data_IF_371653698662
#
_entry.id   IF_371653698662
#
_cell.length_a   1.000
_cell.length_b   1.000
_cell.length_c   1.000
_cell.angle_alpha   90.00
_cell.angle_beta   90.00
_cell.angle_gamma   90.00
#
_symmetry.space_group_name_H-M   'P 1'
#
loop_
_entity.id
_entity.type
_entity.pdbx_description
1 polymer ?
#
# COMPACT_ATOMS: atom_id res chain seq x y z
N UNK A 1 15.28 15.45 19.81
CA UNK A 1 16.90 15.57 20.48
C UNK A 1 17.14 14.18 20.86
N UNK A 2 17.16 13.99 22.27
CA UNK A 2 17.41 12.78 23.44
C UNK A 2 16.77 11.19 22.59
N UNK A 3 15.91 11.35 21.89
CA UNK A 3 15.92 9.88 21.38
C UNK A 3 17.44 9.49 20.09
N UNK A 4 17.40 10.52 19.33
CA UNK A 4 18.55 10.74 18.75
C UNK A 4 20.32 10.68 18.69
N UNK A 5 20.02 11.15 20.08
CA UNK A 5 21.35 11.52 20.55
C UNK A 5 21.64 9.70 21.14
N UNK A 6 20.72 9.14 22.18
CA UNK A 6 20.70 8.07 22.62
C UNK A 6 20.63 6.87 21.12
N UNK A 7 20.51 6.98 20.16
CA UNK A 7 20.85 6.42 18.92
C UNK A 7 21.95 6.16 18.49
N UNK A 8 22.38 7.62 18.02
CA UNK A 8 23.70 7.56 18.26
C UNK A 8 25.14 7.32 18.61
N UNK A 9 25.16 7.62 20.34
CA UNK A 9 25.52 6.67 21.24
C UNK A 9 25.58 5.47 21.44
N UNK A 10 24.23 4.72 20.88
CA UNK A 10 24.52 3.25 20.77
C UNK A 10 24.93 2.68 19.33
N UNK A 11 24.68 3.55 18.36
CA UNK A 11 25.61 3.03 17.32
C UNK A 11 26.94 3.54 17.43
N UNK A 12 27.62 4.10 17.77
CA UNK A 12 28.74 4.15 18.31
C UNK A 12 29.50 3.25 19.06
N UNK A 13 28.77 2.85 20.32
CA UNK A 13 29.21 1.39 20.90
C UNK A 13 29.32 0.50 20.18
N UNK A 14 28.14 0.19 19.16
CA UNK A 14 27.96 -1.15 18.11
C UNK A 14 28.71 -1.43 17.07
N UNK A 15 29.28 0.13 16.79
CA UNK A 15 30.32 0.46 15.58
C UNK A 15 31.84 0.09 16.32
N UNK A 16 32.22 0.34 18.10
CA UNK A 16 32.76 0.12 18.47
C UNK A 16 33.59 -1.55 18.52
N UNK A 17 32.12 -2.56 18.93
CA UNK A 17 31.97 -3.76 19.02
C UNK A 17 32.38 -4.32 17.48
N UNK A 18 31.85 -3.69 16.52
CA UNK A 18 32.40 -4.53 15.55
C UNK A 18 33.93 -4.24 15.04
N UNK A 19 34.10 -3.53 15.11
CA UNK A 19 35.39 -2.92 14.82
C UNK A 19 36.48 -4.09 15.78
N UNK A 20 36.20 -4.54 17.08
CA UNK A 20 36.66 -5.24 18.40
C UNK A 20 36.64 -6.73 17.67
N UNK A 21 35.88 -7.19 16.99
CA UNK A 21 35.61 -8.54 16.40
C UNK A 21 36.84 -8.28 15.38
N UNK A 22 37.38 -7.85 14.68
CA UNK A 22 38.36 -7.86 13.52
C UNK A 22 39.95 -7.48 14.32
N UNK A 23 41.07 -8.29 13.44
CA UNK A 23 42.17 -7.69 14.04
C UNK A 23 42.98 -6.50 14.20
N UNK A 24 43.61 -5.94 15.18
CA UNK A 24 43.95 -4.81 15.55
C UNK A 24 44.76 -4.44 13.90
N UNK A 25 44.90 -3.34 12.99
CA UNK A 25 45.71 -3.29 11.63
C UNK A 25 44.54 -3.33 10.54
N UNK A 26 43.31 -4.22 10.80
CA UNK A 26 42.48 -4.23 9.38
C UNK A 26 42.00 -2.95 8.86
N UNK A 27 41.67 -2.20 10.22
CA UNK A 27 41.44 -0.26 9.38
C UNK A 27 42.63 0.20 9.86
N UNK A 28 43.06 1.28 8.70
CA UNK A 28 44.03 2.33 8.15
C UNK A 28 43.76 3.16 9.59
N UNK A 29 42.53 3.56 9.70
CA UNK A 29 42.19 4.60 10.93
C UNK A 29 41.17 4.37 11.61
N UNK A 30 41.36 3.86 12.81
CA UNK A 30 40.18 3.25 14.04
C UNK A 30 38.54 4.33 13.83
N UNK A 31 39.24 5.09 13.99
CA UNK A 31 38.13 6.38 14.82
C UNK A 31 37.33 7.02 13.59
N UNK A 32 37.85 7.52 12.59
CA UNK A 32 37.20 7.04 11.09
C UNK A 32 36.49 6.42 10.67
N UNK A 33 36.69 4.99 11.27
CA UNK A 33 35.64 3.84 10.58
C UNK A 33 34.77 3.97 11.93
N UNK A 34 34.85 3.77 12.73
CA UNK A 34 34.24 3.92 14.01
C UNK A 34 32.88 5.05 13.81
N UNK A 35 33.37 6.40 12.95
CA UNK A 35 32.53 7.67 12.92
C UNK A 35 31.80 7.25 11.74
N UNK A 36 31.97 6.50 10.71
CA UNK A 36 31.38 6.43 9.58
C UNK A 36 30.31 5.48 10.06
N UNK A 37 30.50 4.35 10.42
CA UNK A 37 29.58 2.95 11.10
C UNK A 37 28.59 3.90 11.18
N UNK A 38 28.84 4.42 12.83
CA UNK A 38 28.18 4.85 13.35
C UNK A 38 27.11 6.23 13.18
N UNK A 39 27.42 6.69 11.93
CA UNK A 39 26.46 7.67 11.20
C UNK A 39 25.80 7.19 10.26
N UNK A 40 25.80 6.04 9.41
CA UNK A 40 25.38 4.82 8.96
C UNK A 40 24.02 4.03 9.94
N UNK A 41 24.62 3.32 10.90
CA UNK A 41 23.55 2.71 12.07
C UNK A 41 22.89 3.51 12.66
N UNK A 42 23.02 5.03 13.07
CA UNK A 42 22.02 5.93 13.43
C UNK A 42 20.78 5.85 13.08
N UNK A 43 20.84 5.32 11.58
CA UNK A 43 19.50 5.90 10.53
C UNK A 43 18.76 4.46 10.59
N UNK A 44 18.77 3.70 11.51
CA UNK A 44 18.47 2.22 11.78
C UNK A 44 17.95 2.35 13.29
N UNK A 45 16.76 1.56 13.44
CA UNK A 45 16.20 1.49 14.89
C UNK A 45 17.38 0.16 15.50
N UNK A 46 17.61 -0.13 17.23
CA UNK A 46 18.04 -0.33 17.98
C UNK A 46 18.59 -1.88 17.65
N UNK A 47 17.13 -2.19 17.41
CA UNK A 47 17.10 -3.77 17.06
C UNK A 47 17.68 -3.94 15.74
N UNK A 48 17.60 -3.50 14.61
CA UNK A 48 18.29 -3.30 13.38
C UNK A 48 20.02 -3.49 13.80
N UNK A 49 20.36 -2.50 14.33
CA UNK A 49 22.14 -2.14 14.94
C UNK A 49 22.41 -3.23 15.61
N UNK A 50 21.29 -3.85 16.42
CA UNK A 50 21.69 -5.18 17.07
C UNK A 50 21.90 -6.42 16.66
N UNK A 51 21.20 -6.67 15.56
CA UNK A 51 21.03 -7.73 15.27
C UNK A 51 22.69 -8.31 13.48
N UNK A 52 22.87 -6.48 13.27
CA UNK A 52 23.47 -6.27 12.18
C UNK A 52 24.59 -6.84 12.48
N UNK A 53 25.41 -5.91 13.77
CA UNK A 53 26.71 -5.84 14.65
C UNK A 53 26.81 -6.95 15.74
N UNK A 54 25.81 -7.97 15.55
CA UNK A 54 26.02 -9.00 16.97
C UNK A 54 27.33 -10.35 16.53
N UNK A 55 28.19 -10.52 17.40
CA UNK A 55 29.47 -11.21 17.41
C UNK A 55 28.88 -12.28 16.49
N UNK A 56 28.19 -13.11 16.99
CA UNK A 56 27.74 -14.69 16.86
C UNK A 56 26.70 -14.73 15.43
N UNK A 57 25.75 -14.24 15.58
CA UNK A 57 25.09 -14.12 14.18
C UNK A 57 24.91 -12.86 12.90
N UNK A 58 25.32 -11.67 13.34
CA UNK A 58 25.51 -10.33 12.66
C UNK A 58 26.74 -10.22 11.41
N UNK A 59 27.58 -9.33 10.89
CA UNK A 59 28.40 -9.62 10.66
C UNK A 59 29.90 -10.07 10.46
N UNK A 60 30.01 -9.91 11.86
CA UNK A 60 31.21 -10.61 12.51
C UNK A 60 31.50 -11.92 12.02
N UNK A 61 30.03 -12.82 12.07
CA UNK A 61 30.08 -14.37 12.11
C UNK A 61 30.35 -14.74 10.51
N UNK A 62 29.75 -14.12 9.52
CA UNK A 62 29.59 -13.88 8.26
C UNK A 62 30.66 -13.48 7.37
N UNK A 63 31.41 -12.38 7.91
CA UNK A 63 32.81 -11.86 6.96
C UNK A 63 34.07 -11.69 7.42
N UNK A 64 35.06 -12.73 7.55
CA UNK A 64 35.98 -13.07 7.49
C UNK A 64 37.17 -11.64 7.93
N UNK A 65 36.62 -10.52 6.95
CA UNK A 65 37.25 -9.62 6.76
C UNK A 65 36.47 -8.12 7.21
N UNK A 66 37.25 -7.14 7.84
CA UNK A 66 36.89 -5.67 8.20
C UNK A 66 35.65 -5.28 7.49
N UNK A 67 33.95 -5.30 7.36
CA UNK A 67 32.99 -4.92 6.52
C UNK A 67 33.45 -3.49 6.06
N UNK A 68 33.28 -3.09 4.97
CA UNK A 68 33.03 -2.19 4.22
C UNK A 68 31.89 -1.04 4.93
N UNK A 69 31.79 0.38 5.13
CA UNK A 69 30.77 0.86 4.90
C UNK A 69 29.80 0.88 4.22
N UNK A 70 29.73 0.35 3.14
CA UNK A 70 29.16 -0.02 2.02
C UNK A 70 28.00 -1.31 2.11
N UNK A 71 28.77 -2.70 2.80
CA UNK A 71 28.18 -3.67 3.50
C UNK A 71 27.84 -3.73 4.53
N UNK A 72 27.79 -3.00 5.78
CA UNK A 72 27.44 -2.64 6.62
C UNK A 72 25.74 -1.93 6.21
N UNK A 73 25.72 -1.12 5.48
CA UNK A 73 24.88 -0.28 5.20
C UNK A 73 23.59 -1.59 4.31
N UNK A 74 23.98 -2.48 3.47
CA UNK A 74 23.62 -3.36 2.45
C UNK A 74 22.79 -4.91 3.89
N UNK A 75 23.87 -4.38 4.85
CA UNK A 75 23.05 -5.60 5.34
C UNK A 75 22.28 -4.97 6.53
N UNK A 76 22.25 -3.62 6.83
CA UNK A 76 21.00 -2.88 7.56
C UNK A 76 19.79 -2.92 6.36
N UNK A 77 19.95 -2.66 5.58
CA UNK A 77 19.01 -2.46 4.69
C UNK A 77 17.88 -3.49 4.59
N UNK A 78 19.01 -5.02 4.06
CA UNK A 78 18.50 -6.25 4.42
C UNK A 78 17.75 -6.74 5.30
N UNK A 79 18.04 -5.92 6.69
CA UNK A 79 17.69 -6.48 7.73
C UNK A 79 16.16 -6.11 8.04
N UNK A 80 15.81 -4.61 7.61
CA UNK A 80 14.78 -3.99 7.31
C UNK A 80 13.92 -4.39 6.74
N UNK A 81 14.34 -4.84 5.24
CA UNK A 81 13.43 -5.24 4.22
C UNK A 81 12.23 -6.17 4.63
N UNK A 82 12.72 -7.18 5.34
CA UNK A 82 12.00 -8.30 5.85
C UNK A 82 10.80 -7.99 6.65
N UNK A 83 11.46 -7.41 7.62
CA UNK A 83 10.42 -6.29 8.14
C UNK A 83 9.51 -5.54 8.31
N UNK A 84 9.75 -5.07 7.26
CA UNK A 84 8.85 -3.96 6.20
C UNK A 84 7.75 -4.74 5.44
N UNK A 85 8.47 -6.05 4.83
CA UNK A 85 7.63 -6.74 4.44
C UNK A 85 6.72 -7.63 4.98
N UNK A 86 6.89 -7.82 6.22
CA UNK A 86 5.99 -9.04 7.60
C UNK A 86 5.34 -7.75 7.50
N UNK A 87 5.43 -6.89 8.78
CA UNK A 87 4.65 -5.59 8.72
C UNK A 87 3.29 -5.54 7.49
N UNK A 88 4.00 -5.23 6.05
CA UNK A 88 3.29 -4.85 5.32
C UNK A 88 1.98 -5.87 4.76
N UNK A 89 2.52 -7.27 5.26
CA UNK A 89 1.70 -8.69 5.37
C UNK A 89 0.25 -8.74 6.31
N UNK A 90 0.94 -8.36 6.98
CA UNK A 90 0.06 -8.47 8.55
C UNK A 90 -1.00 -7.55 8.51
N UNK A 91 -0.62 -6.28 8.15
CA UNK A 91 -1.76 -5.32 7.64
C UNK A 91 -2.47 -5.80 6.73
N UNK A 92 -1.84 -6.19 6.05
CA UNK A 92 -2.87 -6.63 4.35
C UNK A 92 -3.95 -7.70 4.97
N UNK A 93 -3.29 -8.57 5.53
CA UNK A 93 -4.15 -9.73 6.65
C UNK A 93 -5.38 -8.93 7.25
N UNK A 94 -4.58 -8.05 8.46
CA UNK A 94 -5.65 -7.51 9.29
C UNK A 94 -6.60 -6.69 8.05
N UNK A 95 -6.51 -5.85 7.30
CA UNK A 95 -7.44 -5.15 6.36
C UNK A 95 -8.49 -6.22 5.76
N UNK A 96 -8.23 -7.47 5.16
CA UNK A 96 -9.09 -8.67 5.09
C UNK A 96 -10.12 -9.16 6.07
N UNK A 97 -9.08 -9.64 7.28
CA UNK A 97 -10.48 -10.08 8.52
C UNK A 97 -11.73 -9.23 8.70
N UNK A 98 -10.82 -7.40 8.75
CA UNK A 98 -12.22 -6.49 8.87
C UNK A 98 -12.77 -6.10 8.13
N UNK A 99 -12.43 -6.35 6.62
CA UNK A 99 -13.56 -6.29 5.71
C UNK A 99 -14.68 -7.64 5.45
N UNK A 100 -13.79 -8.72 6.29
CA UNK A 100 -14.85 -9.54 5.92
C UNK A 100 -15.73 -9.74 6.87
N UNK A 101 -15.20 -9.17 8.19
CA UNK A 101 -16.25 -8.85 9.33
C UNK A 101 -17.22 -7.77 9.27
N UNK A 102 -17.40 -7.12 8.50
CA UNK A 102 -17.88 -5.83 8.15
C UNK A 102 -18.55 -6.36 7.20
N UNK A 103 -18.56 -7.13 6.62
CA UNK A 103 -18.89 -8.17 5.23
C UNK A 103 -20.44 -8.96 5.83
N UNK A 104 -19.87 -9.94 6.77
CA UNK A 104 -20.40 -10.62 7.87
C UNK A 104 -21.47 -9.84 8.12
N UNK A 105 -21.57 -9.10 9.09
CA UNK A 105 -22.16 -7.82 9.78
C UNK A 105 -23.16 -6.91 8.58
N UNK A 106 -22.52 -6.75 7.64
CA UNK A 106 -23.91 -6.16 6.81
C UNK A 106 -24.60 -7.34 6.42
N UNK A 107 -24.34 -8.29 6.18
CA UNK A 107 -25.15 -10.13 5.76
C UNK A 107 -25.79 -10.10 6.86
N UNK A 108 -25.54 -9.99 7.94
CA UNK A 108 -26.62 -10.31 8.70
C UNK A 108 -27.63 -9.67 9.75
N UNK A 109 -27.09 -7.93 8.99
CA UNK A 109 -28.06 -7.13 8.75
C UNK A 109 -28.99 -6.74 8.03
N UNK A 110 -28.71 -7.36 7.03
CA UNK A 110 -30.01 -7.33 6.12
C UNK A 110 -31.24 -7.70 6.23
N UNK A 111 -32.46 -6.88 6.28
CA UNK A 111 -33.36 -7.38 6.60
C UNK A 111 -34.11 -8.54 6.15
N UNK A 112 -34.79 -9.13 6.90
CA UNK A 112 -35.20 -11.10 6.54
C UNK A 112 -36.46 -10.96 5.35
N UNK A 113 -36.85 -11.86 4.79
CA UNK A 113 -38.35 -11.85 3.67
C UNK A 113 -39.23 -11.03 4.60
N UNK A 114 -39.46 -11.85 6.02
CA UNK A 114 -40.30 -11.33 6.44
C UNK A 114 -40.76 -9.67 6.91
N UNK A 115 -39.60 -9.08 7.28
CA UNK A 115 -39.47 -8.10 7.75
C UNK A 115 -39.15 -7.17 6.59
N UNK A 116 -39.56 -7.32 5.45
CA UNK A 116 -39.46 -6.69 4.05
C UNK A 116 -40.78 -7.00 3.45
N UNK A 117 -41.73 -7.37 4.09
CA UNK A 117 -42.52 -7.81 3.27
C UNK A 117 -43.95 -6.98 4.44
N UNK A 118 -43.57 -6.64 5.74
CA UNK A 118 -44.28 -6.20 6.72
C UNK A 118 -43.93 -4.70 6.29
N UNK A 119 -42.67 -4.21 5.83
CA UNK A 119 -42.36 -2.70 5.65
C UNK A 119 -43.15 -2.61 4.16
N UNK A 120 -42.56 -3.00 3.18
CA UNK A 120 -43.26 -2.98 1.69
C UNK A 120 -44.81 -3.76 1.14
N UNK A 121 -45.12 -4.41 2.03
CA UNK A 121 -46.50 -5.44 1.70
C UNK A 121 -46.20 -6.81 0.88
N UNK A 122 -47.33 -7.01 0.95
CA UNK A 122 -47.47 -8.58 -0.21
C UNK A 122 -46.18 -8.26 -1.55
N UNK A 123 -46.64 -6.98 -2.15
CA UNK A 123 -46.05 -6.45 -3.59
C UNK A 123 -45.18 -5.51 -3.55
N UNK A 124 -44.06 -5.91 -2.46
CA UNK A 124 -43.04 -5.07 -2.10
C UNK A 124 -42.61 -4.06 -2.46
N UNK A 125 -44.02 -3.04 -2.52
CA UNK A 125 -44.00 -1.57 -2.95
C UNK A 125 -44.21 -1.69 -4.51
N UNK A 126 -44.27 -2.42 -5.13
CA UNK A 126 -44.24 -2.60 -6.47
C UNK A 126 -45.32 -2.94 -7.37
N UNK A 127 -45.99 -1.74 -7.10
CA UNK A 127 -47.48 -1.35 -7.60
C UNK A 127 -47.64 -1.59 -9.03
N UNK A 128 -48.26 -2.22 -9.78
CA UNK A 128 -49.06 -2.02 -11.28
C UNK A 128 -48.60 -0.53 -11.70
N UNK A 129 -48.95 0.38 -11.42
CA UNK A 129 -48.73 1.97 -12.06
C UNK A 129 -47.30 2.53 -11.82
N UNK A 130 -46.10 1.93 -11.05
CA UNK A 130 -44.99 2.29 -11.30
C UNK A 130 -44.75 1.29 -12.92
N UNK A 131 -45.08 0.33 -13.42
CA UNK A 131 -44.90 -0.36 -14.35
C UNK A 131 -45.77 0.15 -15.68
N UNK A 132 -46.41 1.09 -15.65
CA UNK A 132 -46.73 2.03 -16.98
C UNK A 132 -45.54 2.24 -17.58
N UNK A 133 -45.48 1.33 -18.44
CA UNK A 133 -44.43 1.64 -19.37
C UNK A 133 -44.59 2.92 -20.40
N UNK A 134 -43.83 4.02 -19.93
CA UNK A 134 -44.17 5.00 -20.78
C UNK A 134 -44.14 5.20 -22.43
N UNK A 135 -44.84 5.44 -23.23
CA UNK A 135 -45.15 5.03 -24.79
C UNK A 135 -43.77 5.05 -25.39
N UNK A 136 -43.06 4.28 -25.80
CA UNK A 136 -41.90 4.40 -26.56
C UNK A 136 -41.74 5.70 -27.53
N UNK A 137 -41.12 7.04 -26.71
CA UNK A 137 -41.32 7.85 -27.41
C UNK A 137 -40.82 7.73 -29.26
N UNK A 138 -42.05 8.01 -29.78
CA UNK A 138 -41.37 7.89 -31.80
C UNK A 138 -40.39 8.33 -31.89
N UNK A 139 -39.93 7.95 -33.14
CA UNK A 139 -38.72 8.42 -33.36
C UNK A 139 -38.62 9.74 -34.02
N UNK A 140 -37.91 10.63 -33.54
CA UNK A 140 -37.64 12.17 -34.73
C UNK A 140 -38.29 11.93 -35.94
N UNK A 141 -39.38 12.77 -36.28
CA UNK A 141 -39.16 12.85 -38.02
C UNK A 141 -37.86 13.54 -38.79
N UNK A 142 -37.99 13.29 -40.15
CA UNK A 142 -36.80 14.49 -40.53
C UNK A 142 -36.83 15.27 -40.72
N UNK A 143 -37.71 15.81 -40.65
CA UNK A 143 -37.66 17.61 -40.23
C UNK A 143 -37.73 17.89 -39.08
N UNK A 144 -38.08 16.86 -37.93
CA UNK A 144 -37.72 17.38 -36.61
C UNK A 144 -36.15 17.19 -36.52
N UNK A 145 -35.41 16.22 -36.50
CA UNK A 145 -34.08 16.10 -37.03
C UNK A 145 -33.61 17.11 -37.81
N UNK A 146 -34.04 18.35 -38.81
CA UNK A 146 -33.90 19.22 -39.39
C UNK A 146 -33.43 20.53 -39.17
N UNK A 147 -34.34 20.70 -37.97
CA UNK A 147 -34.99 21.80 -37.35
C UNK A 147 -33.89 21.76 -36.06
N UNK A 148 -33.77 21.06 -35.39
CA UNK A 148 -32.54 20.69 -33.84
C UNK A 148 -31.52 20.62 -34.69
N UNK A 149 -31.01 19.92 -35.75
CA UNK A 149 -29.72 20.66 -36.25
C UNK A 149 -29.20 21.88 -36.78
N UNK A 150 -30.38 22.82 -37.34
CA UNK A 150 -30.67 23.87 -38.06
C UNK A 150 -29.99 24.95 -36.15
N UNK A 151 -31.19 24.73 -35.31
CA UNK A 151 -30.87 25.17 -33.93
C UNK A 151 -29.54 24.86 -33.16
N UNK A 152 -29.17 24.27 -33.26
CA UNK A 152 -28.11 23.70 -32.36
C UNK A 152 -26.39 24.25 -33.54
N UNK A 153 -26.33 24.25 -34.84
CA UNK A 153 -25.63 24.89 -35.76
C UNK A 153 -24.85 23.81 -36.22
N UNK A 154 -25.42 22.56 -36.48
CA UNK A 154 -24.88 20.91 -36.66
C UNK A 154 -24.94 20.42 -37.89
N UNK A 155 -23.83 20.11 -38.79
CA UNK A 155 -24.44 20.03 -39.82
C UNK A 155 -24.82 18.50 -40.18
N UNK A 156 -26.14 18.29 -40.76
CA UNK A 156 -26.48 17.19 -40.78
C UNK A 156 -25.96 16.10 -42.00
N UNK A 157 -25.28 14.74 -42.08
CA UNK A 157 -25.11 14.49 -43.03
C UNK A 157 -25.96 13.16 -43.16
N UNK A 158 -27.22 13.08 -43.88
CA UNK A 158 -27.64 11.98 -44.10
C UNK A 158 -27.20 10.75 -44.65
N UNK A 159 -26.99 9.88 -44.21
CA UNK A 159 -26.65 8.69 -44.73
C UNK A 159 -27.20 8.31 -45.98
N UNK A 160 -26.79 8.74 -47.11
CA UNK A 160 -27.43 7.87 -48.21
C UNK A 160 -27.75 6.65 -48.71
N UNK A 161 -29.13 6.59 -49.01
CA UNK A 161 -29.53 5.02 -48.73
C UNK A 161 -28.93 4.44 -50.39
N UNK A 162 -27.84 4.15 -50.20
CA UNK A 162 -27.35 3.00 -51.46
C UNK A 162 -28.53 2.30 -52.09
N UNK A 163 -29.04 2.80 -53.14
CA UNK A 163 -30.05 1.80 -53.64
C UNK A 163 -29.91 0.80 -54.51
N UNK A 164 -30.38 -0.18 -53.76
CA UNK A 164 -29.92 -1.54 -54.74
C UNK A 164 -29.92 -1.84 -56.32
#
# INVERSE_FOLDING_TARGET
MAQQERLTSYAADRARLLLGCYRTGDANDPDTYVAAISAILSRYPEEIITEVTHPATGLPSRSNWLPTVKEVADACEAAISWRREREAREERIRKQLQEREEFERARDARPTLEQLKAKYGPDWGITEHLMAKAPPVPAPTLDQLRHHYQHYDLAMKPKQEDAA
#
